data_IF_610529209108
#
_entry.id   IF_610529209108
#
_cell.length_a   1.000
_cell.length_b   1.000
_cell.length_c   1.000
_cell.angle_alpha   90.00
_cell.angle_beta   90.00
_cell.angle_gamma   90.00
#
_symmetry.space_group_name_H-M   'P 1'
#
loop_
_entity.id
_entity.type
_entity.pdbx_description
1 polymer ?
#
# COMPACT_ATOMS: atom_id res chain seq x y z
N UNK A 1 48.54 -9.26 12.12
CA UNK A 1 46.99 -8.38 13.22
C UNK A 1 46.20 -9.24 11.67
N UNK A 2 45.27 -9.74 12.20
CA UNK A 2 44.58 -10.63 11.14
C UNK A 2 43.03 -9.47 11.07
N UNK A 3 42.89 -9.11 9.76
CA UNK A 3 41.80 -8.72 10.17
C UNK A 3 40.77 -9.35 9.13
N UNK A 4 39.40 -9.85 9.86
CA UNK A 4 38.26 -10.66 9.43
C UNK A 4 37.72 -9.76 8.68
N UNK A 5 37.44 -10.45 7.09
CA UNK A 5 36.47 -9.55 6.47
C UNK A 5 35.10 -9.87 7.53
N UNK A 6 34.44 -9.09 7.50
CA UNK A 6 32.87 -8.96 7.59
C UNK A 6 31.77 -10.40 7.12
N UNK A 7 30.99 -10.64 7.93
CA UNK A 7 30.36 -12.10 7.19
C UNK A 7 29.23 -11.28 6.30
N UNK A 8 29.60 -11.86 5.08
CA UNK A 8 28.04 -11.31 3.80
C UNK A 8 26.90 -10.85 4.90
N UNK A 9 26.31 -11.60 5.60
CA UNK A 9 25.06 -11.39 6.72
C UNK A 9 25.21 -10.00 7.15
N UNK A 10 25.96 -9.47 7.37
CA UNK A 10 26.21 -7.88 7.96
C UNK A 10 25.71 -6.87 6.83
N UNK A 11 26.07 -7.08 5.81
CA UNK A 11 25.81 -6.48 4.58
C UNK A 11 24.36 -6.45 3.87
N UNK A 12 23.78 -7.59 3.90
CA UNK A 12 22.27 -7.54 3.70
C UNK A 12 21.51 -7.05 4.87
N UNK A 13 21.53 -6.54 6.36
CA UNK A 13 20.92 -6.04 7.46
C UNK A 13 21.18 -4.53 6.71
N UNK A 14 22.38 -4.16 6.28
CA UNK A 14 22.75 -2.80 6.16
C UNK A 14 22.05 -2.07 5.52
N UNK A 15 21.56 -2.77 4.07
CA UNK A 15 20.81 -2.44 2.74
C UNK A 15 19.03 -2.19 3.13
N UNK A 16 19.03 -2.60 4.34
CA UNK A 16 17.58 -2.37 4.45
C UNK A 16 17.65 -1.14 5.73
N UNK A 17 18.20 -0.42 6.25
CA UNK A 17 18.42 0.78 6.62
C UNK A 17 18.17 2.12 6.16
N UNK A 18 18.11 1.94 4.65
CA UNK A 18 17.58 3.48 4.03
C UNK A 18 17.05 3.42 2.92
N UNK A 19 15.92 2.66 3.21
CA UNK A 19 14.28 2.80 2.15
C UNK A 19 14.14 3.77 3.26
N UNK A 20 14.04 4.85 2.22
CA UNK A 20 12.72 5.55 2.85
C UNK A 20 11.69 4.94 3.16
N UNK A 21 10.88 5.38 4.82
CA UNK A 21 10.34 4.56 5.37
C UNK A 21 9.06 4.24 3.99
N UNK A 22 8.21 3.23 3.45
CA UNK A 22 7.39 2.89 2.80
C UNK A 22 6.21 3.06 3.51
N UNK A 23 6.38 3.37 4.65
CA UNK A 23 5.05 3.71 5.83
C UNK A 23 3.85 4.74 4.84
N UNK A 24 4.20 4.60 3.88
CA UNK A 24 2.16 4.84 3.75
C UNK A 24 1.57 4.27 5.05
N UNK A 25 0.91 5.41 5.88
CA UNK A 25 0.43 3.92 7.17
C UNK A 25 -0.58 3.87 6.71
N UNK A 26 -0.41 2.53 6.82
CA UNK A 26 -1.62 1.36 6.62
C UNK A 26 -2.33 1.82 7.65
N UNK A 27 -2.07 2.47 8.68
CA UNK A 27 -2.86 2.95 9.63
C UNK A 27 -3.06 4.38 9.74
N UNK A 28 -3.03 5.22 8.64
CA UNK A 28 -3.49 5.96 8.62
C UNK A 28 -4.70 6.77 8.58
N UNK A 29 -5.55 8.07 8.80
CA UNK A 29 -6.83 8.59 8.93
C UNK A 29 -7.18 8.31 7.06
N UNK A 30 -7.79 7.13 6.85
CA UNK A 30 -8.49 7.07 5.45
C UNK A 30 -9.80 7.68 5.63
N UNK A 31 -10.02 8.66 4.52
CA UNK A 31 -11.43 9.11 4.42
C UNK A 31 -12.59 7.91 3.69
N UNK A 32 -13.75 7.85 3.43
CA UNK A 32 -14.33 7.49 2.81
C UNK A 32 -14.56 7.28 1.60
N UNK A 33 -13.86 8.51 0.60
CA UNK A 33 -13.55 8.51 -0.40
C UNK A 33 -12.32 7.92 -1.11
N UNK A 34 -11.64 8.44 -0.41
CA UNK A 34 -10.22 7.31 -0.57
C UNK A 34 -10.28 5.95 -0.41
N UNK A 35 -11.17 5.24 0.28
CA UNK A 35 -11.44 4.04 0.38
C UNK A 35 -12.24 3.40 -1.00
N UNK A 36 -13.35 4.59 -1.47
CA UNK A 36 -14.66 4.19 -2.48
C UNK A 36 -12.86 4.39 -3.98
N UNK A 37 -12.39 5.34 -3.85
CA UNK A 37 -11.41 5.45 -5.17
C UNK A 37 -10.62 4.92 -5.15
N UNK A 38 -9.78 3.82 -3.90
CA UNK A 38 -9.16 2.70 -3.81
C UNK A 38 -9.74 1.47 -4.35
N UNK A 39 -11.13 1.18 -3.66
CA UNK A 39 -11.89 0.11 -4.36
C UNK A 39 -11.92 0.25 -5.49
N UNK A 40 -12.52 1.55 -6.55
CA UNK A 40 -12.94 1.38 -7.76
C UNK A 40 -11.41 0.83 -8.28
N UNK A 41 -10.66 1.59 -8.19
CA UNK A 41 -9.15 1.30 -9.17
C UNK A 41 -9.13 -0.34 -8.72
N UNK A 42 -9.13 -0.54 -7.57
CA UNK A 42 -8.42 -2.03 -7.53
C UNK A 42 -9.61 -3.20 -8.26
N UNK A 43 -10.87 -2.91 -8.50
CA UNK A 43 -11.57 -3.30 -9.29
C UNK A 43 -11.06 -3.20 -10.91
N UNK A 44 -10.30 -2.28 -11.32
CA UNK A 44 -10.04 -1.89 -12.46
C UNK A 44 -8.47 -2.88 -12.49
N UNK A 45 -8.08 -2.83 -11.95
CA UNK A 45 -6.47 -3.39 -12.31
C UNK A 45 -6.71 -5.15 -11.76
N UNK A 46 -7.87 -5.68 -10.93
CA UNK A 46 -8.01 -7.06 -11.05
C UNK A 46 -8.18 -7.63 -12.25
N UNK A 47 -8.74 -6.95 -13.50
CA UNK A 47 -8.95 -7.51 -14.51
C UNK A 47 -7.93 -7.45 -15.46
N UNK A 48 -6.79 -7.18 -15.09
CA UNK A 48 -5.64 -7.06 -15.64
C UNK A 48 -5.00 -8.69 -15.87
N UNK A 49 -4.13 -9.48 -16.97
CA UNK A 49 -3.65 -11.16 -16.43
C UNK A 49 -2.68 -10.34 -15.51
N UNK A 50 -1.96 -9.99 -15.54
CA UNK A 50 -0.65 -10.07 -14.65
C UNK A 50 -1.20 -9.45 -12.96
N UNK A 51 -2.52 -9.51 -12.71
CA UNK A 51 -2.51 -8.85 -11.04
C UNK A 51 -2.53 -10.89 -10.52
N UNK A 52 -3.32 -11.47 -11.34
CA UNK A 52 -3.17 -12.92 -10.37
C UNK A 52 -1.62 -13.46 -10.01
N UNK A 53 -1.11 -13.15 -11.04
CA UNK A 53 0.38 -13.39 -10.98
C UNK A 53 1.10 -12.57 -10.05
N UNK A 54 0.71 -11.46 -10.11
CA UNK A 54 1.65 -10.75 -8.77
C UNK A 54 0.89 -11.01 -7.60
N UNK A 55 -0.15 -11.29 -7.50
CA UNK A 55 -0.78 -11.77 -6.15
C UNK A 55 -0.39 -12.89 -5.60
N UNK A 56 0.00 -14.28 -6.79
CA UNK A 56 0.89 -15.07 -6.37
C UNK A 56 2.53 -15.03 -5.91
N UNK A 57 2.91 -14.76 -6.85
CA UNK A 57 4.26 -14.22 -6.41
C UNK A 57 4.48 -13.62 -4.60
N UNK A 58 3.50 -12.71 -4.88
CA UNK A 58 3.65 -11.85 -2.88
C UNK A 58 2.99 -13.49 -2.37
N UNK A 59 2.35 -13.93 -2.18
CA UNK A 59 1.65 -15.25 -1.40
C UNK A 59 2.51 -16.41 -1.16
N UNK A 60 4.03 -16.63 -1.89
CA UNK A 60 4.78 -17.43 -1.43
C UNK A 60 5.86 -16.63 -0.16
N UNK A 61 5.60 -15.36 0.11
CA UNK A 61 6.27 -14.75 1.01
C UNK A 61 6.15 -14.60 2.31
N UNK A 62 5.40 -15.83 2.84
CA UNK A 62 4.83 -16.41 3.98
C UNK A 62 5.27 -15.38 5.77
N UNK A 63 5.49 -14.47 5.91
CA UNK A 63 5.55 -13.33 6.62
C UNK A 63 4.79 -12.31 6.51
N UNK A 64 3.71 -12.32 6.43
CA UNK A 64 2.81 -11.21 6.04
C UNK A 64 2.45 -10.40 7.49
N UNK A 65 2.46 -9.06 7.43
CA UNK A 65 2.12 -7.70 8.64
C UNK A 65 0.73 -8.76 9.30
N UNK A 66 0.56 -8.26 10.03
CA UNK A 66 -1.21 -8.20 11.09
C UNK A 66 -1.62 -7.44 9.90
N UNK A 67 -3.14 -8.14 9.53
CA UNK A 67 -3.79 -7.11 8.39
C UNK A 67 -5.18 -6.48 9.33
N UNK A 68 -4.90 -6.78 10.59
CA UNK A 68 -5.86 -6.13 11.89
C UNK A 68 -5.35 -4.44 11.92
N UNK A 69 -4.48 -4.03 12.21
CA UNK A 69 -3.95 -2.33 11.94
C UNK A 69 -5.22 -1.78 10.64
N UNK A 70 -5.09 -2.41 9.97
CA UNK A 70 -5.72 -1.74 8.04
C UNK A 70 -6.92 -2.26 8.29
N UNK A 71 -7.40 -3.61 8.67
CA UNK A 71 -9.10 -3.71 9.02
C UNK A 71 -9.73 -2.60 9.84
N UNK A 72 -8.80 -2.29 11.10
CA UNK A 72 -9.38 -1.37 12.32
C UNK A 72 -9.48 0.01 12.00
N UNK A 73 -8.44 0.64 10.95
CA UNK A 73 -8.12 1.99 10.41
C UNK A 73 -9.54 1.72 9.08
N UNK A 74 -9.60 0.74 8.65
CA UNK A 74 -10.72 1.01 7.20
C UNK A 74 -12.24 1.08 7.68
N UNK A 75 -12.53 0.09 8.60
CA UNK A 75 -13.53 -0.09 9.65
C UNK A 75 -13.85 1.30 10.23
N UNK A 76 -13.41 1.56 10.99
CA UNK A 76 -12.62 3.19 11.53
C UNK A 76 -13.95 4.34 10.74
N UNK A 77 -13.03 4.08 9.25
CA UNK A 77 -13.42 5.49 8.45
C UNK A 77 -14.86 5.16 7.79
N UNK A 78 -15.10 3.87 7.72
CA UNK A 78 -16.39 3.47 6.71
C UNK A 78 -17.46 3.32 7.67
N UNK A 79 -17.67 3.64 9.10
CA UNK A 79 -18.29 3.39 10.19
C UNK A 79 -18.91 1.66 10.45
N UNK A 80 -18.34 0.97 9.66
CA UNK A 80 -18.60 -0.39 10.20
C UNK A 80 -17.57 -1.58 8.90
N UNK A 81 -17.93 -2.75 9.29
CA UNK A 81 -16.91 -3.61 8.86
C UNK A 81 -18.13 -4.62 7.86
N UNK A 82 -18.67 -4.16 7.77
CA UNK A 82 -20.12 -4.79 6.25
C UNK A 82 -19.59 -4.01 4.88
N UNK A 83 -18.69 -5.36 4.32
CA UNK A 83 -18.21 -4.75 3.09
C UNK A 83 -16.91 -4.14 2.91
N UNK A 84 -15.99 -4.32 4.03
CA UNK A 84 -14.28 -3.64 3.94
C UNK A 84 -13.54 -4.74 3.57
N UNK A 85 -13.85 -6.27 3.59
CA UNK A 85 -12.95 -6.87 2.82
C UNK A 85 -11.98 -7.20 1.73
N UNK A 86 -12.76 -6.38 0.97
CA UNK A 86 -11.98 -5.94 -0.68
C UNK A 86 -10.51 -5.00 -0.37
N UNK A 87 -11.50 -3.79 0.44
CA UNK A 87 -10.51 -2.65 0.60
C UNK A 87 -9.31 -3.14 1.46
N UNK A 88 -9.51 -3.92 2.51
CA UNK A 88 -8.46 -4.35 3.69
C UNK A 88 -7.27 -5.18 2.47
N UNK A 89 -8.07 -6.27 1.70
CA UNK A 89 -7.10 -6.91 0.95
C UNK A 89 -6.50 -5.94 0.08
N UNK A 90 -7.30 -4.65 -0.87
CA UNK A 90 -6.32 -3.84 -1.89
C UNK A 90 -5.11 -3.11 -0.82
N UNK A 91 -5.63 -2.60 0.06
CA UNK A 91 -4.37 -2.31 1.01
C UNK A 91 -3.27 -2.93 1.69
N UNK A 92 -3.97 -3.81 1.55
CA UNK A 92 -2.64 -5.01 2.02
C UNK A 92 -1.66 -5.27 0.82
N UNK A 93 -2.03 -5.68 -0.13
CA UNK A 93 -1.27 -5.85 -1.97
C UNK A 93 -0.63 -5.11 -1.89
N UNK A 94 -0.75 -3.70 -2.05
CA UNK A 94 -0.17 -2.70 -2.17
C UNK A 94 1.05 -2.42 -1.18
N UNK A 95 0.93 -2.43 0.26
CA UNK A 95 1.82 -2.74 1.26
C UNK A 95 3.05 -4.02 0.80
N UNK A 96 2.10 -4.89 1.23
CA UNK A 96 3.39 -6.01 0.28
C UNK A 96 3.79 -5.56 -1.18
N UNK A 97 3.75 -5.21 -2.30
CA UNK A 97 4.23 -4.93 -3.30
C UNK A 97 5.26 -3.37 -2.77
N UNK A 98 5.27 -2.95 -1.97
CA UNK A 98 6.08 -2.08 -1.44
C UNK A 98 7.26 -2.51 -0.41
N UNK A 99 6.83 -3.52 0.51
CA UNK A 99 8.05 -4.02 1.05
C UNK A 99 8.95 -5.20 0.37
N UNK A 100 8.26 -5.83 -0.40
CA UNK A 100 8.86 -6.65 -1.41
C UNK A 100 9.08 -6.24 -2.71
N UNK A 101 9.50 -5.17 -3.23
CA UNK A 101 9.38 -4.68 -4.48
C UNK A 101 10.67 -6.00 -5.49
N UNK A 102 11.35 -6.23 -5.31
CA UNK A 102 12.05 -7.43 -5.44
C UNK A 102 11.47 -8.73 -6.53
N UNK A 103 10.68 -8.69 -5.82
CA UNK A 103 9.28 -10.04 -5.64
C UNK A 103 8.34 -9.83 -7.05
N UNK A 104 8.56 -8.66 -7.35
CA UNK A 104 7.94 -8.05 -8.46
C UNK A 104 8.15 -7.62 -9.46
N UNK A 105 7.59 -7.88 -10.91
CA UNK A 105 7.92 -7.25 -11.92
C UNK A 105 7.49 -5.66 -12.04
N UNK A 106 8.04 -4.77 -12.73
CA UNK A 106 7.46 -3.25 -12.55
C UNK A 106 6.17 -2.91 -12.68
N UNK A 107 5.68 -3.70 -13.51
CA UNK A 107 4.34 -3.53 -14.28
C UNK A 107 3.51 -4.16 -13.11
N UNK A 108 3.87 -5.24 -12.45
CA UNK A 108 3.13 -5.93 -11.57
C UNK A 108 2.94 -5.08 -10.01
N UNK A 109 4.27 -4.58 -9.81
CA UNK A 109 4.47 -3.49 -9.16
C UNK A 109 3.30 -2.22 -8.97
N UNK A 110 3.05 -2.00 -10.31
CA UNK A 110 2.95 -0.58 -10.57
C UNK A 110 1.05 -0.93 -10.83
N UNK A 111 0.79 -1.88 -10.74
CA UNK A 111 -0.69 -3.05 -10.78
C UNK A 111 -1.02 -2.81 -9.29
N UNK A 112 -0.49 -3.27 -8.30
CA UNK A 112 -0.62 -3.38 -7.13
C UNK A 112 -0.48 -2.27 -6.15
N UNK A 113 0.03 -1.08 -6.96
CA UNK A 113 0.24 0.06 -6.44
C UNK A 113 -1.02 1.37 -6.53
N UNK A 114 -1.57 0.66 -8.27
CA UNK A 114 -2.12 1.85 -8.47
C UNK A 114 -3.55 2.16 -7.48
N UNK A 115 -4.90 1.00 -7.07
CA UNK A 115 -4.99 1.21 -5.78
C UNK A 115 -5.21 2.56 -5.12
N UNK A 116 -3.82 2.97 -4.18
CA UNK A 116 -3.02 3.12 -3.25
C UNK A 116 -3.16 4.89 -4.31
N UNK A 117 -2.11 4.71 -5.41
CA UNK A 117 -2.56 6.22 -5.81
C UNK A 117 -3.54 7.18 -6.44
N UNK A 118 -4.93 5.82 -6.49
CA UNK A 118 -6.11 6.64 -6.96
C UNK A 118 -7.07 7.48 -5.39
N UNK A 119 -6.21 6.35 -4.03
CA UNK A 119 -6.87 6.99 -3.11
C UNK A 119 -5.77 8.40 -2.42
N UNK A 120 -4.81 8.48 -3.02
CA UNK A 120 -4.09 9.74 -2.61
C UNK A 120 -4.47 10.69 -3.12
N UNK A 121 -4.64 10.65 -4.61
CA UNK A 121 -5.46 11.51 -5.69
C UNK A 121 -6.53 11.95 -5.23
N UNK A 122 -7.48 11.27 -4.16
CA UNK A 122 -8.73 11.77 -3.73
C UNK A 122 -8.81 12.21 -2.51
N UNK A 123 -7.59 12.36 -2.06
CA UNK A 123 -7.02 13.29 -0.68
C UNK A 123 -7.18 14.40 -1.56
N UNK A 124 -6.12 14.48 -2.47
CA UNK A 124 -5.35 16.65 -2.86
C UNK A 124 -6.60 16.62 -3.65
N UNK A 125 -7.65 16.18 -4.29
CA UNK A 125 -8.80 16.61 -4.74
C UNK A 125 -9.95 17.35 -3.90
N UNK A 126 -9.75 16.83 -2.42
CA UNK A 126 -10.64 17.34 -1.59
C UNK A 126 -9.58 18.77 -0.93
N UNK A 127 -8.53 18.66 -0.47
CA UNK A 127 -7.59 19.89 0.06
C UNK A 127 -7.50 21.01 -1.21
N UNK A 128 -7.64 20.64 -2.36
CA UNK A 128 -7.96 21.74 -3.58
C UNK A 128 -8.79 22.58 -3.36
N UNK A 129 -10.27 21.72 -3.38
CA UNK A 129 -11.26 22.09 -3.18
C UNK A 129 -12.19 23.31 -2.01
N UNK A 130 -10.72 22.82 -0.82
CA UNK A 130 -11.36 23.53 0.53
C UNK A 130 -10.22 25.28 0.51
N UNK A 131 -9.50 25.08 -0.15
CA UNK A 131 -8.72 26.22 -0.72
C UNK A 131 -8.78 27.01 -1.68
N UNK A 132 -9.86 27.02 -2.55
CA UNK A 132 -10.75 27.99 -3.47
C UNK A 132 -11.92 28.57 -2.71
N UNK A 133 -11.89 28.27 -1.38
CA UNK A 133 -13.39 28.62 -0.80
C UNK A 133 -13.11 29.96 -0.07
N UNK A 134 -11.73 30.01 0.66
CA UNK A 134 -11.02 31.16 1.68
C UNK A 134 -10.54 32.65 0.97
N UNK A 135 -11.09 32.43 -0.86
CA UNK A 135 -10.58 33.26 -1.29
C UNK A 135 -11.34 34.45 -1.64
N UNK A 136 -13.08 34.44 -1.09
CA UNK A 136 -14.15 35.03 -1.43
C UNK A 136 -14.66 35.53 -0.41
N UNK A 137 -13.91 36.09 0.69
CA UNK A 137 -14.29 36.97 1.81
C UNK A 137 -13.89 38.88 2.22
#
# INVERSE_FOLDING_TARGET
>A
MSTTPAPVDAIHLALCTAAEDPSIPLDGEWTARQLQALAEMDKRVQRHPQHMLARMALANHGNTPSLEPIRASVVRSLGGAAGTHYIVAALHLAHLAMALPHVLSATQRALLLAPLKAAEMAREATDNDSAEVEFAA
#
